data_IF_773191141630
#
_entry.id   IF_773191141630
#
_cell.length_a   1.000
_cell.length_b   1.000
_cell.length_c   1.000
_cell.angle_alpha   90.00
_cell.angle_beta   90.00
_cell.angle_gamma   90.00
#
_symmetry.space_group_name_H-M   'P 1'
#
loop_
_entity.id
_entity.type
_entity.pdbx_description
1 polymer ?
#
# COMPACT_ATOMS: atom_id res chain seq x y z
N UNK A 1 -4.26 -22.00 -8.92
CA UNK A 1 -4.19 -20.41 -8.48
C UNK A 1 -4.38 -19.45 -9.85
N UNK A 2 -4.80 -18.61 -9.15
CA UNK A 2 -5.44 -17.40 -10.06
C UNK A 2 -5.56 -16.61 -9.21
N UNK A 3 -4.58 -15.21 -9.94
CA UNK A 3 -4.18 -13.90 -9.43
C UNK A 3 -4.59 -12.94 -10.60
N UNK A 4 -5.48 -11.79 -10.11
CA UNK A 4 -6.36 -10.80 -11.54
C UNK A 4 -5.62 -9.82 -10.49
N UNK A 5 -5.47 -9.03 -11.56
CA UNK A 5 -4.57 -7.39 -11.05
C UNK A 5 -5.34 -6.56 -11.42
N UNK A 6 -5.92 -5.37 -11.31
CA UNK A 6 -6.33 -4.21 -12.10
C UNK A 6 -6.44 -3.06 -11.20
N UNK A 7 -5.98 -1.67 -12.12
CA UNK A 7 -6.57 -0.56 -11.81
C UNK A 7 -7.07 0.36 -12.93
N UNK A 8 -8.00 0.74 -12.54
CA UNK A 8 -8.75 1.45 -13.62
C UNK A 8 -8.57 3.26 -13.10
N UNK A 9 -8.43 4.36 -13.60
CA UNK A 9 -8.45 5.62 -13.32
C UNK A 9 -8.51 6.40 -14.32
N UNK A 10 -9.51 7.45 -13.87
CA UNK A 10 -10.10 8.69 -14.25
C UNK A 10 -9.37 9.94 -14.37
N UNK A 11 -8.95 10.96 -15.49
CA UNK A 11 -8.74 12.22 -15.00
C UNK A 11 -9.87 13.17 -15.80
N UNK A 12 -9.61 14.53 -15.12
CA UNK A 12 -10.80 15.13 -15.87
C UNK A 12 -10.47 16.77 -15.29
N UNK A 13 -9.78 17.61 -16.43
CA UNK A 13 -9.60 18.99 -15.83
C UNK A 13 -10.99 19.88 -15.85
N UNK A 14 -11.62 20.54 -14.67
CA UNK A 14 -12.20 20.59 -14.27
C UNK A 14 -12.61 22.53 -14.92
N UNK A 15 -11.28 23.18 -14.18
CA UNK A 15 -10.65 24.16 -15.02
C UNK A 15 -9.36 24.50 -15.02
N UNK A 16 -8.96 25.15 -15.57
CA UNK A 16 -7.53 25.06 -15.85
C UNK A 16 -6.67 25.44 -14.86
N UNK A 17 -5.77 24.10 -14.41
CA UNK A 17 -4.84 24.28 -13.55
C UNK A 17 -5.79 23.27 -11.91
N UNK A 18 -6.83 23.10 -12.41
CA UNK A 18 -7.99 22.25 -11.49
C UNK A 18 -8.02 20.73 -12.16
N UNK A 19 -7.54 19.91 -11.98
CA UNK A 19 -7.53 18.25 -12.36
C UNK A 19 -8.40 17.69 -10.88
N UNK A 20 -9.00 16.56 -11.42
CA UNK A 20 -10.10 15.91 -10.58
C UNK A 20 -9.14 14.55 -11.02
N UNK A 21 -9.10 13.63 -10.32
CA UNK A 21 -8.39 12.20 -10.73
C UNK A 21 -8.98 11.00 -9.63
N UNK A 22 -9.51 10.59 -10.08
CA UNK A 22 -10.56 8.83 -9.85
C UNK A 22 -9.47 7.66 -10.51
N UNK A 23 -9.30 7.13 -9.24
CA UNK A 23 -8.90 5.58 -9.39
C UNK A 23 -9.19 4.58 -8.44
N UNK A 24 -9.63 3.54 -8.95
CA UNK A 24 -10.00 2.09 -8.78
C UNK A 24 -8.83 1.36 -8.81
N UNK A 25 -8.54 0.59 -7.69
CA UNK A 25 -7.37 -0.32 -8.00
C UNK A 25 -8.04 -1.87 -7.16
N UNK A 26 -7.91 -3.25 -7.71
CA UNK A 26 -8.02 -3.61 -7.02
C UNK A 26 -7.35 -5.17 -7.47
N UNK A 27 -7.03 -6.19 -6.57
CA UNK A 27 -6.48 -7.60 -6.82
C UNK A 27 -7.30 -8.31 -5.80
N UNK A 28 -7.68 -9.66 -6.39
CA UNK A 28 -7.84 -10.89 -5.98
C UNK A 28 -6.74 -12.06 -6.47
N UNK A 29 -6.75 -13.06 -5.20
CA UNK A 29 -5.54 -14.02 -5.49
C UNK A 29 -7.04 -15.20 -5.28
N UNK A 30 -7.24 -15.76 -5.74
CA UNK A 30 -7.57 -17.45 -5.15
C UNK A 30 -7.09 -18.71 -5.84
N UNK A 31 -6.82 -19.63 -4.29
CA UNK A 31 -6.25 -21.00 -4.72
C UNK A 31 -7.23 -21.69 -4.17
N UNK A 32 -7.12 -23.25 -5.04
CA UNK A 32 -8.17 -23.82 -4.47
C UNK A 32 -6.86 -25.54 -4.51
N UNK A 33 -7.28 -26.09 -3.75
CA UNK A 33 -5.92 -27.73 -3.74
C UNK A 33 -6.17 -28.17 -3.03
N UNK A 34 -6.85 -29.47 -3.75
CA UNK A 34 -7.66 -31.09 -3.79
C UNK A 34 -6.16 -31.97 -4.04
N UNK A 35 -6.46 -32.72 -2.70
CA UNK A 35 -5.18 -33.70 -2.60
C UNK A 35 -5.59 -35.16 -1.88
N UNK A 36 -5.67 -36.20 -2.70
CA UNK A 36 -5.94 -37.67 -2.53
C UNK A 36 -4.87 -38.65 -1.65
N UNK A 37 -4.41 -39.07 -0.91
CA UNK A 37 -3.91 -40.23 -0.96
C UNK A 37 -4.69 -41.37 -0.66
N UNK A 38 -4.58 -42.14 -1.45
CA UNK A 38 -4.82 -43.58 -2.23
C UNK A 38 -3.99 -44.39 -0.48
N UNK A 39 -5.43 -45.43 -0.43
CA UNK A 39 -5.65 -46.65 0.29
C UNK A 39 -4.18 -47.61 -0.09
N UNK A 40 -3.68 -47.65 -1.25
CA UNK A 40 -2.14 -48.48 -1.46
C UNK A 40 -1.09 -48.19 -1.14
N UNK A 41 -1.56 -46.83 -0.99
CA UNK A 41 0.26 -46.32 -0.43
C UNK A 41 0.45 -46.61 1.20
N UNK A 42 1.52 -47.50 1.32
CA UNK A 42 2.29 -47.36 2.63
C UNK A 42 2.30 -46.42 3.56
N UNK A 43 2.14 -46.51 5.05
CA UNK A 43 2.34 -45.06 5.88
C UNK A 43 3.83 -45.62 6.35
N UNK A 44 4.45 -44.55 6.64
CA UNK A 44 5.88 -44.35 6.83
C UNK A 44 6.32 -44.79 8.07
N UNK A 45 6.99 -45.96 7.95
CA UNK A 45 7.35 -46.61 9.62
C UNK A 45 6.75 -47.77 9.55
N UNK A 46 6.44 -48.32 8.35
CA UNK A 46 5.12 -49.88 9.01
C UNK A 46 5.59 -50.75 8.01
N UNK A 47 6.40 -51.39 8.35
CA UNK A 47 7.23 -52.61 7.27
C UNK A 47 6.07 -53.06 6.65
N UNK A 48 4.34 -53.56 6.52
CA UNK A 48 3.59 -54.34 6.29
C UNK A 48 2.98 -53.56 5.49
N UNK A 49 3.50 -54.42 4.18
CA UNK A 49 2.71 -54.67 2.82
C UNK A 49 1.90 -54.53 2.53
N UNK A 50 0.93 -55.61 3.97
CA UNK A 50 -0.26 -56.06 3.28
C UNK A 50 -1.31 -55.84 4.00
N UNK A 51 -1.91 -54.86 4.38
CA UNK A 51 -3.27 -53.65 5.08
C UNK A 51 -2.49 -52.14 4.38
N UNK A 52 -4.09 -52.49 3.52
CA UNK A 52 -4.29 -50.93 2.91
C UNK A 52 -4.53 -49.98 4.02
N UNK A 53 -3.71 -48.91 3.55
CA UNK A 53 -3.71 -47.52 4.44
C UNK A 53 -5.13 -46.80 4.75
N UNK A 54 -5.77 -46.06 5.56
CA UNK A 54 -7.11 -45.27 5.30
C UNK A 54 -6.54 -43.83 4.49
N UNK A 55 -7.76 -44.14 3.23
CA UNK A 55 -7.25 -43.30 2.28
C UNK A 55 -7.56 -41.89 2.71
N UNK A 56 -7.14 -40.63 2.60
CA UNK A 56 -7.17 -39.71 2.85
C UNK A 56 -7.39 -38.60 1.78
N UNK A 57 -8.41 -37.87 2.21
CA UNK A 57 -8.50 -36.33 1.18
C UNK A 57 -8.42 -35.12 2.00
N UNK A 58 -7.56 -34.22 1.01
CA UNK A 58 -7.67 -32.80 1.70
C UNK A 58 -8.24 -32.13 1.00
N UNK A 59 -8.76 -30.84 1.53
CA UNK A 59 -9.39 -29.93 0.47
C UNK A 59 -9.36 -28.52 1.19
N UNK A 60 -8.35 -27.60 0.34
CA UNK A 60 -8.19 -26.23 0.72
C UNK A 60 -8.66 -25.07 -0.45
N UNK A 61 -9.07 -24.37 0.14
CA UNK A 61 -9.22 -23.15 -0.61
C UNK A 61 -9.20 -21.75 0.24
N UNK A 62 -8.27 -20.68 -0.35
CA UNK A 62 -7.82 -19.32 -0.12
C UNK A 62 -8.26 -18.30 -0.96
N UNK A 63 -8.80 -17.36 -0.02
CA UNK A 63 -9.47 -16.59 -1.08
C UNK A 63 -9.15 -15.39 -0.31
N UNK A 64 -8.20 -14.34 -1.30
CA UNK A 64 -7.61 -12.80 -0.79
C UNK A 64 -8.46 -12.21 -2.28
N UNK A 65 -8.50 -11.05 -1.13
CA UNK A 65 -9.15 -9.74 -1.81
C UNK A 65 -9.12 -8.87 -1.32
N UNK A 66 -8.55 -7.64 -2.26
CA UNK A 66 -8.05 -6.54 -1.60
C UNK A 66 -8.52 -4.99 -2.96
N UNK A 67 -9.48 -3.97 -2.33
CA UNK A 67 -9.68 -2.95 -3.46
C UNK A 67 -9.07 -1.83 -2.72
N UNK A 68 -8.57 -0.56 -3.19
CA UNK A 68 -8.32 0.67 -3.44
C UNK A 68 -9.36 1.77 -4.29
N UNK A 69 -9.61 2.50 -3.15
CA UNK A 69 -10.45 3.74 -4.24
C UNK A 69 -9.25 4.89 -3.72
N UNK A 70 -9.20 5.75 -4.79
CA UNK A 70 -8.24 6.66 -4.37
C UNK A 70 -9.03 8.23 -5.21
N UNK A 71 -9.20 9.25 -4.44
CA UNK A 71 -9.76 10.68 -5.18
C UNK A 71 -9.31 11.25 -4.57
N UNK A 72 -8.29 12.12 -5.74
CA UNK A 72 -7.20 12.76 -5.35
C UNK A 72 -7.81 14.45 -6.69
N UNK A 73 -7.51 15.50 -5.81
CA UNK A 73 -8.14 17.22 -6.08
C UNK A 73 -6.79 17.87 -6.51
N UNK A 74 -6.20 18.33 -7.34
CA UNK A 74 -4.50 18.98 -7.36
C UNK A 74 -5.56 20.47 -8.29
N UNK A 75 -4.84 21.44 -8.08
CA UNK A 75 -5.09 22.80 -8.13
C UNK A 75 -3.78 23.45 -8.14
N UNK A 76 -3.45 23.47 -9.16
CA UNK A 76 -2.09 24.01 -9.58
C UNK A 76 -2.38 25.93 -10.59
N UNK A 77 -2.03 26.70 -9.65
CA UNK A 77 -2.49 27.50 -9.80
C UNK A 77 -1.13 28.36 -9.93
N UNK A 78 -0.68 29.80 -10.99
CA UNK A 78 0.33 30.92 -10.87
C UNK A 78 -0.17 32.22 -10.36
N UNK A 79 0.17 32.99 -9.76
CA UNK A 79 0.04 34.56 -9.92
C UNK A 79 1.19 35.50 -10.24
N UNK A 80 0.52 35.79 -10.98
CA UNK A 80 1.77 36.63 -11.94
C UNK A 80 2.70 35.22 -12.37
N UNK A 81 4.34 35.87 -12.83
CA UNK A 81 5.11 35.18 -13.08
C UNK A 81 6.22 34.54 -11.95
N UNK A 82 5.76 35.23 -10.70
CA UNK A 82 5.92 35.53 -9.38
C UNK A 82 5.69 34.07 -8.17
N UNK A 83 4.53 33.90 -8.16
CA UNK A 83 4.18 33.01 -7.31
C UNK A 83 3.40 31.84 -8.51
N UNK A 84 3.60 30.83 -7.39
CA UNK A 84 3.16 29.03 -7.68
C UNK A 84 2.77 28.38 -6.79
N UNK A 85 1.50 28.09 -6.84
CA UNK A 85 0.39 27.66 -5.59
C UNK A 85 0.54 26.41 -6.58
N UNK A 86 0.65 25.10 -5.32
CA UNK A 86 -0.02 23.92 -5.76
C UNK A 86 -0.44 23.45 -4.18
N UNK A 87 -1.72 23.11 -4.62
CA UNK A 87 -2.84 22.39 -3.68
C UNK A 87 -3.11 20.87 -3.78
N UNK A 88 -3.45 19.86 -3.36
CA UNK A 88 -3.48 18.71 -3.07
C UNK A 88 -4.38 18.34 -2.02
N UNK A 89 -5.32 17.85 -2.53
CA UNK A 89 -6.45 16.85 -1.32
C UNK A 89 -6.57 15.62 -1.90
N UNK A 90 -6.43 14.64 -1.38
CA UNK A 90 -6.23 12.69 -1.65
C UNK A 90 -7.08 12.49 -0.79
N UNK A 91 -8.25 11.49 -0.65
CA UNK A 91 -8.80 11.17 0.03
C UNK A 91 -8.96 9.23 -0.63
N UNK A 92 -8.57 8.41 0.27
CA UNK A 92 -8.29 6.98 -0.09
C UNK A 92 -8.98 6.37 0.89
N UNK A 93 -9.61 4.97 0.18
CA UNK A 93 -10.25 4.10 0.94
C UNK A 93 -10.32 2.40 0.13
N UNK A 94 -9.25 1.89 1.68
CA UNK A 94 -8.59 0.67 1.07
C UNK A 94 -9.43 -0.58 2.05
N UNK A 95 -9.48 -1.68 1.50
CA UNK A 95 -10.02 -2.98 1.77
C UNK A 95 -8.99 -4.21 1.31
N UNK A 96 -8.66 -5.32 2.44
CA UNK A 96 -8.48 -6.26 2.07
C UNK A 96 -9.24 -7.30 3.21
N UNK A 97 -9.39 -8.67 2.64
CA UNK A 97 -10.49 -9.54 3.00
C UNK A 97 -9.42 -10.87 2.20
N UNK A 98 -8.91 -11.79 3.81
CA UNK A 98 -8.50 -12.87 3.39
C UNK A 98 -9.25 -13.88 4.50
N UNK A 99 -9.38 -15.17 3.12
CA UNK A 99 -10.12 -16.18 4.17
C UNK A 99 -10.09 -17.51 3.56
N UNK A 100 -9.43 -18.30 4.50
CA UNK A 100 -8.81 -19.49 4.35
C UNK A 100 -10.09 -20.71 5.16
N UNK A 101 -9.94 -21.77 4.05
CA UNK A 101 -10.51 -23.44 4.79
C UNK A 101 -9.97 -24.27 4.30
N UNK A 102 -10.11 -25.26 5.18
CA UNK A 102 -9.27 -26.28 5.06
C UNK A 102 -10.61 -27.62 5.51
N UNK A 103 -10.65 -28.57 4.79
CA UNK A 103 -11.38 -30.25 4.97
C UNK A 103 -11.05 -31.38 5.19
N UNK A 104 -10.53 -31.81 5.86
CA UNK A 104 -9.76 -33.48 5.67
C UNK A 104 -10.82 -34.19 5.99
N UNK A 105 -10.70 -34.72 5.21
CA UNK A 105 -11.82 -36.85 5.14
C UNK A 105 -11.23 -37.85 4.79
N UNK A 106 -11.44 -38.76 5.59
CA UNK A 106 -10.99 -39.99 5.73
C UNK A 106 -12.04 -41.22 5.37
N UNK A 107 -11.83 -42.52 5.85
CA UNK A 107 -12.96 -43.09 5.79
C UNK A 107 -13.57 -43.58 4.08
N UNK A 108 -13.13 -43.74 3.23
CA UNK A 108 -13.50 -43.58 1.61
C UNK A 108 -14.14 -44.76 1.78
N UNK A 109 -15.06 -45.37 0.92
CA UNK A 109 -15.84 -46.80 0.20
C UNK A 109 -14.56 -46.78 -0.45
N UNK A 110 -13.99 -46.37 -1.30
CA UNK A 110 -13.41 -46.70 -2.43
C UNK A 110 -11.99 -45.96 -3.00
N UNK A 111 -11.44 -46.08 -3.53
CA UNK A 111 -10.33 -44.98 -4.20
C UNK A 111 -10.75 -44.39 -5.17
N UNK A 112 -11.93 -44.49 -5.68
CA UNK A 112 -12.16 -43.99 -7.32
C UNK A 112 -13.09 -42.50 -7.41
N UNK A 113 -13.69 -42.17 -5.92
CA UNK A 113 -14.06 -41.35 -5.20
C UNK A 113 -13.53 -40.37 -4.68
N UNK A 114 -12.43 -39.84 -4.99
CA UNK A 114 -11.56 -38.41 -4.60
C UNK A 114 -11.87 -37.38 -3.98
N UNK A 115 -13.35 -36.85 -4.33
CA UNK A 115 -13.98 -35.80 -3.59
C UNK A 115 -14.29 -35.59 -1.95
N UNK A 116 -14.12 -34.41 -1.63
CA UNK A 116 -14.09 -34.67 0.08
C UNK A 116 -15.41 -34.95 0.45
N UNK A 117 -16.47 -35.79 -0.16
CA UNK A 117 -18.10 -35.92 0.07
C UNK A 117 -17.85 -37.56 -0.08
N UNK A 118 -16.68 -38.00 -0.83
CA UNK A 118 -16.59 -39.55 -0.75
C UNK A 118 -16.39 -40.26 -0.09
N UNK A 119 -16.06 -39.63 1.39
CA UNK A 119 -15.48 -40.13 2.92
C UNK A 119 -15.69 -39.34 3.91
N UNK A 120 -15.57 -39.43 4.62
CA UNK A 120 -16.64 -38.76 6.36
C UNK A 120 -15.63 -37.74 6.75
N UNK A 121 -15.89 -36.82 6.58
CA UNK A 121 -15.40 -35.53 7.53
C UNK A 121 -14.75 -35.74 8.58
N UNK A 122 -13.47 -35.54 9.01
CA UNK A 122 -12.90 -35.70 10.27
C UNK A 122 -12.34 -34.36 10.48
N UNK A 123 -12.06 -33.51 10.19
CA UNK A 123 -11.77 -32.33 10.62
C UNK A 123 -11.96 -30.96 9.04
N UNK A 124 -12.22 -29.99 9.75
CA UNK A 124 -12.38 -28.72 9.14
C UNK A 124 -12.37 -27.53 10.11
N UNK A 125 -11.25 -26.65 9.31
CA UNK A 125 -11.02 -25.23 9.68
C UNK A 125 -10.97 -24.02 8.70
N UNK A 126 -11.55 -23.31 9.37
CA UNK A 126 -12.36 -21.63 8.62
C UNK A 126 -11.60 -20.91 9.46
N UNK A 127 -11.43 -19.87 8.71
CA UNK A 127 -10.33 -18.12 9.13
C UNK A 127 -10.83 -17.10 8.51
N UNK A 128 -10.87 -16.00 8.72
CA UNK A 128 -11.48 -14.97 8.09
C UNK A 128 -10.31 -13.72 8.61
N UNK A 129 -10.29 -13.06 7.78
CA UNK A 129 -8.71 -11.91 8.38
C UNK A 129 -9.84 -10.81 7.69
N UNK A 130 -9.71 -9.88 8.13
CA UNK A 130 -10.17 -8.05 7.51
C UNK A 130 -9.87 -7.28 8.05
N UNK A 131 -8.93 -6.16 7.26
CA UNK A 131 -8.71 -4.90 7.81
C UNK A 131 -9.02 -3.28 6.39
N UNK A 132 -9.58 -2.54 7.16
CA UNK A 132 -9.57 -0.93 6.04
C UNK A 132 -8.95 -0.33 6.61
N UNK A 133 -8.39 0.54 5.84
CA UNK A 133 -7.68 1.85 5.86
C UNK A 133 -8.37 3.15 4.97
N UNK A 134 -8.54 4.17 5.93
CA UNK A 134 -9.32 4.77 5.09
C UNK A 134 -8.22 6.25 5.64
N UNK A 135 -7.63 7.21 4.42
CA UNK A 135 -6.73 7.95 4.63
C UNK A 135 -7.00 9.31 3.76
N UNK A 136 -7.04 10.71 4.65
CA UNK A 136 -7.26 12.04 3.76
C UNK A 136 -5.87 12.74 4.22
N UNK A 137 -5.02 12.92 2.80
CA UNK A 137 -4.25 13.81 3.17
C UNK A 137 -4.23 15.19 2.27
N UNK A 138 -4.40 16.30 3.29
CA UNK A 138 -4.32 17.75 2.41
C UNK A 138 -2.35 18.39 2.36
N UNK A 139 -2.35 18.55 1.34
CA UNK A 139 -1.13 19.40 1.16
C UNK A 139 -1.41 20.90 0.34
N UNK A 140 -0.40 21.65 0.47
CA UNK A 140 -0.32 22.88 -0.17
C UNK A 140 1.44 23.50 -0.20
N UNK A 141 1.57 24.09 -1.15
CA UNK A 141 3.00 23.58 -1.79
C UNK A 141 2.88 25.72 -2.07
N UNK A 142 3.57 25.99 -2.03
CA UNK A 142 3.89 27.49 -2.31
C UNK A 142 5.12 28.00 -2.69
N UNK A 143 5.92 28.42 -3.94
CA UNK A 143 6.80 29.06 -4.39
C UNK A 143 6.70 30.42 -5.06
N UNK A 144 7.83 31.46 -4.86
CA UNK A 144 7.59 32.72 -5.07
C UNK A 144 9.42 32.64 -5.54
N UNK A 145 9.17 33.20 -7.02
CA UNK A 145 10.13 33.37 -7.85
C UNK A 145 10.80 32.24 -8.13
N UNK A 146 11.06 31.25 -7.66
CA UNK A 146 11.36 29.49 -7.55
C UNK A 146 12.69 29.54 -6.29
N UNK A 147 12.58 31.01 -5.52
CA UNK A 147 13.74 30.91 -4.67
C UNK A 147 13.24 30.32 -3.27
N UNK A 148 12.56 31.08 -2.94
CA UNK A 148 11.15 30.62 -1.64
C UNK A 148 10.56 29.55 -1.67
N UNK A 149 10.47 28.52 -1.06
CA UNK A 149 9.79 27.24 -1.62
C UNK A 149 9.58 26.61 0.15
N UNK A 150 7.61 27.00 0.45
CA UNK A 150 7.40 26.17 1.57
C UNK A 150 6.22 25.07 1.42
N UNK A 151 6.16 24.27 2.03
CA UNK A 151 4.89 23.10 1.63
C UNK A 151 4.59 22.82 3.33
N UNK A 152 3.54 22.72 3.57
CA UNK A 152 2.56 22.02 4.09
C UNK A 152 1.60 21.18 3.81
N UNK A 153 1.91 19.75 4.61
CA UNK A 153 0.99 19.04 4.58
C UNK A 153 -0.07 18.52 6.02
N UNK A 154 -1.11 17.84 6.07
CA UNK A 154 -1.38 17.14 7.04
C UNK A 154 -2.17 15.91 6.43
N UNK A 155 -2.07 14.55 6.98
CA UNK A 155 -2.53 13.30 6.35
C UNK A 155 -3.28 12.76 7.82
N UNK A 156 -4.39 12.25 7.81
CA UNK A 156 -4.84 11.38 8.48
C UNK A 156 -4.79 10.02 8.17
N UNK A 157 -4.99 9.48 9.23
CA UNK A 157 -4.70 7.85 8.68
C UNK A 157 -5.84 6.79 9.56
N UNK A 158 -6.69 6.46 9.20
CA UNK A 158 -8.04 5.77 9.87
C UNK A 158 -7.95 3.93 9.74
N UNK A 159 -7.62 3.30 10.30
CA UNK A 159 -7.19 1.42 10.83
C UNK A 159 -8.27 1.02 11.59
N UNK A 160 -9.14 0.05 11.22
CA UNK A 160 -10.07 -0.45 11.53
C UNK A 160 -9.15 -1.86 12.78
N UNK A 161 -7.53 -1.78 12.60
CA UNK A 161 -6.72 -2.80 13.34
C UNK A 161 -7.26 -1.92 14.61
N UNK A 162 -7.43 -0.77 14.88
CA UNK A 162 -7.34 -0.27 16.04
C UNK A 162 -8.71 -0.13 16.76
N UNK A 163 -8.99 0.11 18.22
CA UNK A 163 -10.08 0.00 19.50
C UNK A 163 -10.37 1.85 18.50
N UNK A 164 -11.93 1.51 18.53
CA UNK A 164 -13.25 2.07 18.50
C UNK A 164 -12.74 3.69 18.68
N UNK A 165 -12.09 3.72 20.34
CA UNK A 165 -11.76 5.34 20.34
C UNK A 165 -10.17 5.89 20.08
N UNK A 166 -9.29 4.99 18.94
CA UNK A 166 -7.56 5.64 18.64
C UNK A 166 -8.32 5.01 17.38
N UNK A 167 -8.85 5.16 16.58
CA UNK A 167 -8.81 4.22 14.72
C UNK A 167 -7.94 5.48 14.13
N UNK A 168 -8.08 6.77 14.68
CA UNK A 168 -7.61 8.19 13.99
C UNK A 168 -6.01 8.55 14.44
N UNK A 169 -5.01 8.41 12.93
CA UNK A 169 -4.02 9.31 13.79
C UNK A 169 -3.41 10.52 12.68
N UNK A 170 -3.22 11.29 13.24
CA UNK A 170 -2.64 12.77 12.46
C UNK A 170 -1.48 12.90 12.68
N UNK A 171 -1.01 13.34 11.23
CA UNK A 171 0.51 13.43 10.90
C UNK A 171 0.43 14.84 10.03
N UNK A 172 0.88 15.42 11.12
CA UNK A 172 1.35 17.28 10.09
C UNK A 172 2.59 17.07 9.72
N UNK A 173 3.29 17.83 8.66
CA UNK A 173 4.40 17.85 8.58
C UNK A 173 4.55 19.13 7.39
N UNK A 174 5.65 19.74 7.72
CA UNK A 174 6.12 21.42 7.33
C UNK A 174 7.39 21.52 6.70
N UNK A 175 7.48 21.59 5.51
CA UNK A 175 9.32 22.40 5.20
C UNK A 175 9.21 23.63 4.46
N UNK A 176 10.47 24.33 4.66
CA UNK A 176 10.87 25.18 3.88
C UNK A 176 11.88 24.66 3.14
N UNK A 177 11.97 25.31 2.32
CA UNK A 177 13.19 25.22 1.04
C UNK A 177 14.10 27.19 0.94
N UNK A 178 14.84 27.36 0.75
CA UNK A 178 15.40 28.21 0.00
C UNK A 178 16.48 28.23 -0.79
N UNK A 179 16.68 28.44 -2.23
CA UNK A 179 17.48 28.84 -3.04
C UNK A 179 18.49 29.56 -3.13
N UNK A 180 19.53 29.73 -2.51
CA UNK A 180 20.62 31.05 -2.15
C UNK A 180 21.16 31.14 -3.95
N UNK A 181 21.08 30.28 -4.75
CA UNK A 181 22.08 30.31 -5.73
C UNK A 181 21.47 31.30 -6.76
N UNK A 182 20.09 31.30 -6.90
CA UNK A 182 19.28 32.46 -7.37
C UNK A 182 19.42 33.76 -7.20
N UNK A 183 19.88 34.51 -5.85
CA UNK A 183 19.90 35.48 -5.54
C UNK A 183 21.36 36.62 -5.96
N UNK A 184 21.12 37.70 -6.34
CA UNK A 184 21.52 38.10 -7.09
C UNK A 184 23.03 38.63 -5.97
N UNK A 185 23.36 38.74 -4.84
CA UNK A 185 24.24 38.47 -4.40
C UNK A 185 24.85 37.56 -4.33
N UNK A 186 24.53 36.48 -4.46
CA UNK A 186 25.30 34.84 -4.55
C UNK A 186 25.86 34.45 -6.22
N UNK A 187 26.59 35.39 -6.52
CA UNK A 187 27.49 35.31 -8.14
C UNK A 187 28.97 34.55 -8.03
N UNK A 188 29.06 33.96 -7.04
CA UNK A 188 30.30 32.66 -6.89
C UNK A 188 30.54 32.56 -8.04
N UNK A 189 31.91 32.49 -8.87
CA UNK A 189 31.85 31.37 -10.42
C UNK A 189 31.93 29.77 -10.28
N UNK A 190 32.45 29.58 -8.95
CA UNK A 190 32.54 28.04 -8.43
C UNK A 190 31.05 27.12 -7.94
N UNK A 191 30.06 27.94 -7.50
CA UNK A 191 29.04 27.41 -6.97
C UNK A 191 27.82 27.36 -8.12
N UNK A 192 27.20 26.28 -8.47
CA UNK A 192 26.15 26.69 -9.76
C UNK A 192 24.64 26.11 -8.79
N UNK A 193 24.75 25.58 -7.49
CA UNK A 193 23.27 25.40 -6.99
C UNK A 193 23.69 25.22 -5.87
N UNK A 194 22.72 25.74 -4.56
CA UNK A 194 22.51 25.82 -3.17
C UNK A 194 21.50 25.72 -2.49
N UNK A 195 20.80 24.94 -2.13
CA UNK A 195 19.79 25.06 -1.56
C UNK A 195 19.87 24.58 0.19
N UNK A 196 18.93 25.52 0.94
CA UNK A 196 18.79 24.90 2.39
C UNK A 196 17.35 24.00 2.31
N UNK A 197 17.37 23.30 3.31
CA UNK A 197 15.65 22.76 3.25
C UNK A 197 15.78 22.62 4.86
N UNK A 198 14.85 22.22 5.27
CA UNK A 198 13.93 22.04 6.73
C UNK A 198 12.86 21.10 6.86
N UNK A 199 13.00 20.11 7.43
CA UNK A 199 11.99 19.07 6.92
C UNK A 199 11.44 18.73 8.39
N UNK A 200 10.20 18.99 8.71
CA UNK A 200 9.62 18.48 10.10
C UNK A 200 8.56 17.59 9.69
N UNK A 201 8.53 16.67 10.08
CA UNK A 201 7.44 15.32 10.14
C UNK A 201 7.14 14.30 10.80
N UNK A 202 5.80 14.26 11.41
CA UNK A 202 5.65 12.70 12.13
C UNK A 202 5.40 11.54 11.33
N UNK A 203 6.39 10.51 11.81
CA UNK A 203 6.09 8.98 10.70
C UNK A 203 4.61 8.52 11.46
N UNK A 204 3.77 8.23 10.51
CA UNK A 204 3.10 6.81 10.53
C UNK A 204 3.44 5.32 11.08
N UNK A 205 3.66 5.13 12.45
CA UNK A 205 4.11 3.40 11.92
C UNK A 205 2.70 2.57 12.97
N UNK A 206 2.37 1.69 12.01
CA UNK A 206 0.89 0.29 12.14
C UNK A 206 1.47 -0.26 13.43
N UNK A 207 2.30 -0.56 13.93
CA UNK A 207 3.08 -1.09 14.67
C UNK A 207 3.51 -0.64 16.34
N UNK A 208 3.98 0.64 16.21
CA UNK A 208 4.42 1.60 17.15
C UNK A 208 3.93 3.17 17.65
N UNK A 209 4.30 3.47 18.81
CA UNK A 209 3.60 4.96 19.08
C UNK A 209 4.10 5.70 18.08
N UNK A 210 3.87 7.09 17.28
CA UNK A 210 3.57 8.04 16.33
C UNK A 210 5.27 8.56 16.59
N UNK A 211 6.74 8.63 15.92
CA UNK A 211 8.01 9.05 16.00
C UNK A 211 7.85 10.38 15.36
N UNK A 212 8.56 11.25 15.79
CA UNK A 212 8.82 12.92 15.34
C UNK A 212 10.32 12.74 14.51
N UNK A 213 10.00 12.91 13.13
CA UNK A 213 11.64 12.87 12.51
C UNK A 213 11.74 14.13 12.12
N UNK A 214 12.70 14.65 12.07
CA UNK A 214 13.49 15.92 11.25
C UNK A 214 15.02 15.45 10.69
N UNK A 215 14.23 16.00 9.43
CA UNK A 215 16.03 16.36 9.07
C UNK A 215 16.29 17.70 8.13
N UNK A 216 17.35 17.74 8.41
CA UNK A 216 18.16 19.46 7.83
C UNK A 216 18.89 18.71 6.67
N UNK A 217 18.71 19.34 5.55
CA UNK A 217 19.57 19.07 4.17
C UNK A 217 20.11 20.56 3.59
N UNK A 218 21.38 20.51 3.51
CA UNK A 218 21.98 21.12 2.49
C UNK A 218 22.54 20.36 1.42
N UNK A 219 21.84 20.92 0.16
CA UNK A 219 22.32 20.11 -1.58
C UNK A 219 23.27 21.18 -2.15
N UNK A 220 24.86 20.54 -1.99
CA UNK A 220 25.27 21.12 -3.44
C UNK A 220 25.88 20.72 -4.44
N UNK A 221 24.83 21.03 -5.63
CA UNK A 221 24.98 20.33 -6.80
C UNK A 221 26.74 20.77 -7.26
N UNK A 222 27.70 19.81 -7.20
CA UNK A 222 29.16 20.34 -7.66
C UNK A 222 28.82 20.23 -9.35
N UNK A 223 28.72 21.16 -9.96
CA UNK A 223 28.52 21.39 -11.53
C UNK A 223 30.27 21.08 -12.11
N UNK A 224 30.89 19.70 -12.09
CA UNK A 224 32.78 20.28 -12.53
C UNK A 224 32.08 20.21 -14.07
N UNK A 225 32.04 21.90 -14.73
CA UNK A 225 31.84 22.11 -16.17
C UNK A 225 32.35 23.19 -16.07
N UNK A 226 33.59 23.27 -16.35
CA UNK A 226 34.25 24.84 -16.31
C UNK A 226 33.85 25.74 -17.73
N UNK A 227 33.66 26.83 -17.20
CA UNK A 227 33.17 27.66 -18.99
C UNK A 227 34.32 27.48 -20.48
N UNK A 228 33.36 27.54 -21.13
CA UNK A 228 34.21 28.62 -22.36
C UNK A 228 33.58 30.14 -22.61
#
# INVERSE_FOLDING_TARGET
RYALVGKVFGEYEFVKGLTYNISLGGDYYGSHNDTYRSSELPLVGYAYYEKKSNPTGYSSSSFYFNWLVENKINYNTRINDDHSINAILVQSAQKETLKSNNVTATDYPNDYIQTISGGTVTKGASEKAQWSLASYLARIQYSYQGKYMASAAIRTDGSSRFGKNNRWGYFPSASAAWRISDENFFKICYCSCLIISFNGYICPDERVSSLVCYSSGIFLCRSLRCCF
#
